data_IF_625875732498
#
_entry.id   IF_625875732498
#
_cell.length_a   1.000
_cell.length_b   1.000
_cell.length_c   1.000
_cell.angle_alpha   90.00
_cell.angle_beta   90.00
_cell.angle_gamma   90.00
#
_symmetry.space_group_name_H-M   'P 1'
#
loop_
_entity.id
_entity.type
_entity.pdbx_description
1 polymer ?
#
# COMPACT_ATOMS: atom_id res chain seq x y z
N UNK A 1 16.42 -24.49 9.07
CA UNK A 1 16.21 -24.02 8.91
C UNK A 1 15.73 -23.54 8.57
N UNK A 2 16.04 -23.54 8.18
CA UNK A 2 15.50 -22.18 8.43
C UNK A 2 14.85 -21.76 7.82
N UNK A 3 14.82 -21.25 8.22
CA UNK A 3 14.99 -20.03 7.83
C UNK A 3 13.82 -19.98 8.27
N UNK A 4 13.82 -20.76 7.74
CA UNK A 4 12.65 -19.94 7.86
C UNK A 4 11.64 -19.11 8.45
N UNK A 5 12.06 -18.74 8.40
CA UNK A 5 11.38 -17.87 9.10
C UNK A 5 11.60 -16.75 9.07
N UNK A 6 11.83 -16.67 8.66
CA UNK A 6 11.89 -15.68 8.74
C UNK A 6 11.39 -14.83 8.35
N UNK A 7 10.46 -15.07 8.33
CA UNK A 7 9.64 -13.94 7.52
C UNK A 7 9.18 -13.41 8.94
N UNK A 8 10.18 -12.04 8.87
CA UNK A 8 9.40 -11.30 10.27
C UNK A 8 8.65 -9.78 9.11
N UNK A 9 7.94 -9.71 9.75
CA UNK A 9 7.22 -7.97 9.36
C UNK A 9 6.23 -8.38 7.77
N UNK A 10 5.86 -7.32 7.71
CA UNK A 10 4.63 -7.47 6.54
C UNK A 10 5.07 -7.33 5.25
N UNK A 11 4.64 -8.28 4.53
CA UNK A 11 4.97 -8.42 3.00
C UNK A 11 4.27 -7.90 2.18
N UNK A 12 5.21 -7.40 1.13
CA UNK A 12 4.60 -6.50 0.19
C UNK A 12 3.47 -6.99 -0.35
N UNK A 13 3.25 -8.08 -0.78
CA UNK A 13 1.89 -8.64 -1.19
C UNK A 13 0.87 -8.29 -0.44
N UNK A 14 0.83 -8.24 1.02
CA UNK A 14 -0.26 -8.17 1.84
C UNK A 14 -0.32 -6.38 1.76
N UNK A 15 0.56 -5.44 1.69
CA UNK A 15 0.29 -3.63 1.22
C UNK A 15 -0.60 -3.77 -0.24
N UNK A 16 0.14 -4.83 -1.20
CA UNK A 16 -0.34 -4.35 -2.29
C UNK A 16 -2.21 -5.11 -2.12
N UNK A 17 -2.62 -5.79 -1.27
CA UNK A 17 -4.14 -6.38 -1.20
C UNK A 17 -5.13 -5.28 -0.62
N UNK A 18 -3.78 -4.49 0.57
CA UNK A 18 -4.96 -3.32 1.85
C UNK A 18 -5.03 -1.91 0.80
N UNK A 19 -4.06 -1.82 0.18
CA UNK A 19 -4.27 -0.53 -0.68
C UNK A 19 -5.43 -0.85 -1.65
N UNK A 20 -5.63 -1.88 -2.66
CA UNK A 20 -6.46 -2.10 -3.67
C UNK A 20 -7.57 -2.18 -3.02
N UNK A 21 -8.10 -3.23 -1.89
CA UNK A 21 -9.04 -3.34 -0.96
C UNK A 21 -9.53 -1.66 -0.46
N UNK A 22 -8.47 -0.71 -0.18
CA UNK A 22 -9.17 0.82 0.59
C UNK A 22 -9.79 1.39 -0.42
N UNK A 23 -9.07 1.36 -2.11
CA UNK A 23 -9.90 1.82 -3.35
C UNK A 23 -11.11 1.21 -3.52
N UNK A 24 -11.04 -0.24 -2.97
CA UNK A 24 -12.40 -0.36 -3.45
C UNK A 24 -13.49 0.30 -2.44
N UNK A 25 -13.01 0.16 -1.53
CA UNK A 25 -13.87 0.67 -0.22
C UNK A 25 -14.25 2.17 -0.41
N UNK A 26 -13.00 2.74 -0.70
CA UNK A 26 -13.67 4.60 -0.99
C UNK A 26 -14.22 4.72 -2.93
N UNK A 27 -14.01 3.30 -3.50
CA UNK A 27 -14.69 3.61 -4.64
C UNK A 27 -16.46 3.52 -4.49
N UNK A 28 -16.92 3.01 -3.67
CA UNK A 28 -17.92 2.16 -3.08
C UNK A 28 -18.96 3.80 -2.65
N UNK A 29 -18.19 4.42 -2.18
CA UNK A 29 -19.11 5.48 -0.98
C UNK A 29 -18.62 6.70 -2.15
N UNK A 30 -18.21 6.72 -3.23
CA UNK A 30 -17.38 7.86 -4.06
C UNK A 30 -17.68 7.82 -5.55
N UNK A 31 -19.09 7.12 -6.23
CA UNK A 31 -19.39 6.71 -7.13
C UNK A 31 -18.38 6.63 -8.54
N UNK A 32 -17.30 5.42 -7.56
CA UNK A 32 -16.14 5.24 -8.77
C UNK A 32 -14.79 5.99 -8.58
N UNK A 33 -14.95 7.42 -7.91
CA UNK A 33 -14.10 8.03 -7.87
C UNK A 33 -13.07 7.57 -6.62
N UNK A 34 -11.95 7.69 -6.91
CA UNK A 34 -10.68 7.12 -5.76
C UNK A 34 -9.60 8.51 -6.24
N UNK A 35 -8.90 8.58 -4.86
CA UNK A 35 -7.46 9.30 -4.53
C UNK A 35 -6.14 8.39 -5.52
N UNK A 36 -5.33 9.30 -5.96
CA UNK A 36 -4.27 8.42 -7.21
C UNK A 36 -2.81 8.71 -5.52
N UNK A 37 -3.41 9.19 -4.57
CA UNK A 37 -2.20 9.58 -3.57
C UNK A 37 -2.42 9.09 -2.43
N UNK A 38 -1.63 8.09 -2.03
CA UNK A 38 -1.93 7.22 -0.65
C UNK A 38 -0.59 6.87 0.34
N UNK A 39 -0.94 6.92 1.61
CA UNK A 39 0.27 7.52 2.18
C UNK A 39 0.10 5.94 2.86
N UNK A 40 1.42 5.04 3.02
CA UNK A 40 1.26 3.59 3.94
C UNK A 40 1.95 3.73 5.05
N UNK A 41 1.02 3.28 6.06
CA UNK A 41 1.92 3.18 7.10
C UNK A 41 2.47 2.12 7.49
N UNK A 42 3.59 1.61 8.56
CA UNK A 42 3.88 0.54 8.75
C UNK A 42 4.64 0.50 9.95
N UNK A 43 5.00 -0.65 10.54
CA UNK A 43 5.52 0.00 12.09
C UNK A 43 7.10 0.41 12.44
N UNK A 44 7.88 0.88 12.38
CA UNK A 44 9.48 1.13 12.49
C UNK A 44 10.30 0.54 12.40
N UNK A 45 9.98 -0.60 13.02
CA UNK A 45 10.98 -2.16 11.96
C UNK A 45 10.68 -2.96 10.70
N UNK A 46 9.31 -2.56 10.31
CA UNK A 46 9.27 -2.99 8.58
C UNK A 46 9.33 -2.12 7.99
N UNK A 47 9.59 -0.49 8.32
CA UNK A 47 10.02 0.60 7.48
C UNK A 47 11.70 0.18 7.04
N UNK A 48 12.38 -0.23 8.51
CA UNK A 48 13.49 -0.32 8.37
C UNK A 48 14.19 -2.01 6.80
N UNK A 49 12.78 -2.60 7.53
CA UNK A 49 13.08 -3.71 6.89
C UNK A 49 13.01 -3.35 5.11
N UNK A 50 11.97 -2.72 5.10
CA UNK A 50 11.93 -2.62 3.57
C UNK A 50 12.77 -1.52 2.82
N UNK A 51 12.93 -0.53 3.67
CA UNK A 51 13.96 0.35 3.13
C UNK A 51 14.86 -0.09 1.70
N UNK A 52 15.58 -1.06 1.75
CA UNK A 52 16.53 -1.14 0.61
C UNK A 52 15.85 -1.57 -0.64
N UNK A 53 14.21 -1.45 -0.50
CA UNK A 53 13.50 -1.98 -1.81
C UNK A 53 12.40 -1.38 -1.66
N UNK A 54 12.02 -0.01 -1.05
CA UNK A 54 11.37 0.99 -1.23
C UNK A 54 10.66 1.48 -1.97
N UNK A 55 11.90 1.88 -3.23
CA UNK A 55 11.62 2.65 -4.29
C UNK A 55 11.02 2.12 -5.31
N UNK A 56 11.62 0.34 -5.54
CA UNK A 56 10.68 -0.30 -6.48
C UNK A 56 9.34 -0.78 -5.68
N UNK A 57 9.24 -1.01 -4.61
CA UNK A 57 8.08 -1.31 -3.91
C UNK A 57 7.24 0.18 -4.40
N UNK A 58 7.62 1.15 -4.34
CA UNK A 58 6.36 2.38 -4.70
C UNK A 58 6.03 1.99 -6.13
N UNK A 59 7.25 1.77 -7.30
CA UNK A 59 7.02 1.57 -8.26
C UNK A 59 5.61 0.84 -8.42
N UNK A 60 5.75 -0.48 -7.82
CA UNK A 60 4.81 -1.66 -8.42
C UNK A 60 3.70 -0.84 -7.47
N UNK A 61 3.41 -0.52 -6.18
CA UNK A 61 2.58 0.24 -6.26
C UNK A 61 1.23 0.95 -6.78
N UNK A 62 2.30 1.85 -7.26
CA UNK A 62 1.80 2.80 -8.30
C UNK A 62 0.97 1.72 -9.19
N UNK A 63 1.62 1.23 -9.96
CA UNK A 63 1.26 0.39 -11.07
C UNK A 63 -0.19 -0.31 -11.09
N UNK A 64 -0.28 -0.69 -9.89
CA UNK A 64 -1.19 -1.23 -9.11
C UNK A 64 -2.44 -0.79 -9.08
N UNK A 65 -2.64 0.81 -8.64
CA UNK A 65 -3.46 1.51 -8.26
C UNK A 65 -3.67 1.77 -9.37
N UNK A 66 -3.24 2.26 -10.72
CA UNK A 66 -3.55 2.49 -11.96
C UNK A 66 -4.23 0.96 -12.62
N UNK A 67 -3.30 0.14 -12.66
CA UNK A 67 -3.83 -0.85 -13.08
C UNK A 67 -5.56 -1.45 -13.05
N UNK A 68 -5.72 -1.03 -11.47
CA UNK A 68 -6.60 -1.71 -10.50
C UNK A 68 -7.67 -0.58 -11.12
N UNK A 69 -7.22 0.60 -11.24
CA UNK A 69 -8.79 1.41 -11.70
C UNK A 69 -8.93 1.63 -12.94
N UNK A 70 -8.35 0.97 -13.61
CA UNK A 70 -8.10 1.01 -15.40
C UNK A 70 -9.51 -0.26 -15.07
N UNK A 71 -9.23 -1.45 -14.39
CA UNK A 71 -9.23 -2.64 -14.34
C UNK A 71 -11.06 -2.71 -13.87
N UNK A 72 -11.31 -1.81 -12.93
CA UNK A 72 -12.56 -1.99 -12.13
C UNK A 72 -13.10 -0.13 -12.88
N UNK A 73 -13.05 0.39 -13.62
CA UNK A 73 -13.30 1.44 -13.97
C UNK A 73 -13.36 2.78 -13.08
N UNK A 74 -12.48 2.59 -12.44
CA UNK A 74 -12.71 4.19 -11.82
C UNK A 74 -11.82 5.06 -11.80
N UNK A 75 -12.40 6.08 -11.69
CA UNK A 75 -11.52 7.97 -11.73
C UNK A 75 -10.46 8.08 -11.18
N UNK A 76 -9.82 8.43 -11.56
CA UNK A 76 -8.46 8.64 -10.68
C UNK A 76 -8.39 9.72 -10.50
N UNK A 77 -7.95 10.52 -9.41
CA UNK A 77 -7.90 12.32 -9.32
C UNK A 77 -6.47 12.82 -9.85
N UNK A 78 -5.78 12.18 -10.37
CA UNK A 78 -4.54 11.88 -11.07
C UNK A 78 -3.60 11.28 -11.13
N UNK A 79 -2.02 11.74 -11.03
CA UNK A 79 -1.24 10.50 -11.34
C UNK A 79 -1.05 9.77 -9.95
N UNK A 80 -0.50 8.20 -10.06
CA UNK A 80 -0.62 7.41 -9.02
C UNK A 80 0.41 8.01 -7.84
N UNK A 81 0.67 7.98 -6.48
CA UNK A 81 1.49 8.66 -5.70
C UNK A 81 1.46 7.87 -4.53
N UNK A 82 2.46 7.27 -4.61
CA UNK A 82 3.00 6.24 -3.01
C UNK A 82 3.95 6.71 -2.30
N UNK A 83 3.51 7.19 -0.99
CA UNK A 83 4.58 7.51 0.17
C UNK A 83 4.22 6.18 1.37
N UNK A 84 5.73 6.40 2.11
CA UNK A 84 5.57 5.76 2.94
C UNK A 84 6.34 6.00 4.13
N UNK A 85 5.56 6.10 5.24
CA UNK A 85 5.60 6.56 6.52
C UNK A 85 5.80 5.03 7.97
N UNK A 86 6.51 6.18 8.99
CA UNK A 86 6.12 4.52 9.55
C UNK A 86 5.45 5.28 11.46
N UNK A 87 4.42 4.62 11.91
CA UNK A 87 3.64 4.46 13.19
C UNK A 87 3.68 3.85 14.15
N UNK A 88 4.33 4.17 15.30
CA UNK A 88 5.18 3.27 16.43
C UNK A 88 3.84 2.24 16.93
N UNK A 89 2.40 2.67 16.91
CA UNK A 89 1.49 2.22 16.81
C UNK A 89 0.68 1.04 16.37
N UNK A 90 1.49 0.65 15.76
CA UNK A 90 1.25 -0.42 14.55
C UNK A 90 2.19 -1.78 14.60
N UNK A 91 1.41 -3.02 14.79
CA UNK A 91 2.51 -4.21 15.10
C UNK A 91 3.13 -4.56 13.74
N UNK A 92 3.86 -5.93 14.02
CA UNK A 92 4.62 -6.37 12.93
C UNK A 92 3.97 -6.69 11.55
N UNK A 93 2.74 -7.07 11.64
CA UNK A 93 1.61 -7.20 10.59
C UNK A 93 0.99 -6.49 9.81
N UNK A 94 0.74 -5.48 10.66
CA UNK A 94 -0.19 -4.42 10.72
C UNK A 94 0.28 -3.14 9.72
N UNK A 95 -0.76 -2.97 8.65
CA UNK A 95 -0.25 -1.52 8.00
C UNK A 95 -1.63 -1.09 8.02
N UNK A 96 -1.59 0.38 7.64
CA UNK A 96 -2.51 1.72 6.96
C UNK A 96 -2.31 2.24 6.42
N UNK A 97 -3.29 2.02 5.51
CA UNK A 97 -3.62 2.88 3.68
C UNK A 97 -4.42 4.25 3.96
N UNK A 98 -3.44 5.47 4.35
CA UNK A 98 -4.41 6.44 4.21
C UNK A 98 -4.56 7.51 2.65
N UNK A 99 -5.46 7.95 2.42
CA UNK A 99 -5.76 8.34 1.40
C UNK A 99 -5.36 9.92 1.61
N UNK A 100 -4.31 10.74 0.54
CA UNK A 100 -4.04 11.96 1.21
C UNK A 100 -4.74 12.66 0.00
#
# INVERSE_FOLDING_TARGET
MFAIARRRGIRPITIGRQLVATMDDIALSNNGQVPSTYKILVSPSNLELLNPTLKPLAHELRQAVAHHATYEGYSLTGEAVITFEHDENLGPNECVIQRS
#
